data_IF_916112207966
#
_entry.id   IF_916112207966
#
_cell.length_a   1.000
_cell.length_b   1.000
_cell.length_c   1.000
_cell.angle_alpha   90.00
_cell.angle_beta   90.00
_cell.angle_gamma   90.00
#
_symmetry.space_group_name_H-M   'P 1'
#
loop_
_entity.id
_entity.type
_entity.pdbx_description
1 polymer ?
#
# COMPACT_ATOMS: atom_id res chain seq x y z
N UNK A 1 9.57 22.83 -15.36
CA UNK A 1 8.57 22.29 -14.51
C UNK A 1 8.47 20.85 -14.02
N UNK A 2 8.37 20.30 -14.79
CA UNK A 2 8.29 18.93 -14.59
C UNK A 2 9.72 17.99 -14.29
N UNK A 3 10.60 18.16 -15.55
CA UNK A 3 12.26 18.21 -14.82
C UNK A 3 12.49 18.48 -13.57
N UNK A 4 12.20 19.40 -12.93
CA UNK A 4 12.66 20.02 -11.48
C UNK A 4 11.46 19.08 -10.51
N UNK A 5 10.46 18.73 -10.62
CA UNK A 5 9.62 17.76 -10.06
C UNK A 5 10.66 16.34 -10.14
N UNK A 6 10.84 15.90 -10.97
CA UNK A 6 11.35 14.61 -11.53
C UNK A 6 12.34 14.08 -10.36
N UNK A 7 13.46 15.58 -10.73
CA UNK A 7 14.99 15.88 -10.19
C UNK A 7 14.54 15.39 -8.55
N UNK A 8 13.67 16.04 -8.38
CA UNK A 8 13.18 16.18 -6.79
C UNK A 8 12.86 15.09 -5.97
N UNK A 9 12.13 13.96 -6.98
CA UNK A 9 11.39 12.62 -6.49
C UNK A 9 12.83 11.80 -6.18
N UNK A 10 13.58 11.47 -7.53
CA UNK A 10 14.69 10.80 -7.66
C UNK A 10 16.00 11.39 -6.40
N UNK A 11 15.86 12.69 -5.92
CA UNK A 11 17.14 12.74 -4.96
C UNK A 11 16.11 12.39 -3.49
N UNK A 12 14.89 12.64 -3.12
CA UNK A 12 14.08 12.13 -2.12
C UNK A 12 13.82 10.50 -1.75
N UNK A 13 13.69 9.75 -3.17
CA UNK A 13 13.61 8.50 -3.38
C UNK A 13 15.07 7.98 -2.89
N UNK A 14 16.78 8.49 -3.59
CA UNK A 14 17.57 8.24 -2.98
C UNK A 14 17.98 8.05 -1.71
N UNK A 15 17.59 9.26 -1.29
CA UNK A 15 17.67 9.62 0.73
C UNK A 15 17.07 8.69 1.46
N UNK A 16 15.90 8.25 0.82
CA UNK A 16 14.68 7.67 1.70
C UNK A 16 15.61 5.74 1.52
N UNK A 17 16.04 5.66 0.38
CA UNK A 17 15.95 4.58 0.07
C UNK A 17 17.86 4.04 0.88
N UNK A 18 18.65 5.04 0.82
CA UNK A 18 19.59 4.87 1.72
C UNK A 18 19.60 4.78 3.43
N UNK A 19 18.26 4.95 4.12
CA UNK A 19 17.81 4.96 5.01
C UNK A 19 17.06 3.79 5.53
N UNK A 20 16.80 2.94 4.81
CA UNK A 20 15.96 1.31 4.70
C UNK A 20 16.35 0.49 5.66
N UNK A 21 15.35 -0.24 6.27
CA UNK A 21 15.91 -1.04 7.44
C UNK A 21 16.43 -2.86 6.48
N UNK A 22 17.44 -3.18 7.20
CA UNK A 22 18.49 -3.89 6.81
C UNK A 22 17.06 -5.30 6.34
N UNK A 23 16.48 -5.25 6.55
CA UNK A 23 15.33 -6.73 6.59
C UNK A 23 14.11 -6.23 5.53
N UNK A 24 14.20 -4.62 4.65
CA UNK A 24 13.23 -5.15 3.62
C UNK A 24 13.24 -5.80 2.62
N UNK A 25 11.91 -6.59 2.46
CA UNK A 25 11.40 -7.22 1.00
C UNK A 25 12.06 -6.66 -0.51
N UNK A 26 12.49 -5.21 -0.23
CA UNK A 26 12.41 -4.19 -1.54
C UNK A 26 13.66 -4.49 -1.98
N UNK A 27 13.60 -4.89 -3.29
CA UNK A 27 14.72 -5.34 -4.27
C UNK A 27 15.51 -3.91 -4.89
N UNK A 28 14.79 -2.41 -4.67
CA UNK A 28 15.31 -1.37 -5.49
C UNK A 28 14.70 -0.23 -5.44
N UNK A 29 15.24 1.07 -5.62
CA UNK A 29 14.74 2.60 -5.25
C UNK A 29 13.07 2.49 -6.12
N UNK A 30 13.18 1.87 -7.19
CA UNK A 30 11.66 1.62 -7.88
C UNK A 30 10.72 1.06 -7.07
N UNK A 31 11.07 -0.22 -6.80
CA UNK A 31 10.30 -1.01 -5.68
C UNK A 31 9.86 -0.29 -4.30
N UNK A 32 10.63 0.53 -4.06
CA UNK A 32 10.29 1.38 -2.82
C UNK A 32 9.18 1.93 -3.37
N UNK A 33 9.46 3.05 -4.39
CA UNK A 33 8.39 3.97 -5.06
C UNK A 33 7.32 3.61 -5.04
N UNK A 34 7.48 2.64 -6.23
CA UNK A 34 6.15 1.69 -5.93
C UNK A 34 5.23 1.61 -4.63
N UNK A 35 5.73 0.76 -3.96
CA UNK A 35 5.32 0.59 -2.70
C UNK A 35 4.60 1.53 -1.96
N UNK A 36 5.45 2.68 -1.70
CA UNK A 36 5.48 4.12 -1.28
C UNK A 36 3.95 5.05 -1.77
N UNK A 37 3.71 4.60 -3.44
CA UNK A 37 2.45 5.24 -4.36
C UNK A 37 1.60 4.82 -3.58
N UNK A 38 1.43 3.09 -2.94
CA UNK A 38 0.41 2.44 -2.87
C UNK A 38 -0.11 2.66 -1.08
N UNK A 39 1.03 2.82 -0.19
CA UNK A 39 1.22 3.43 1.23
C UNK A 39 0.35 5.18 0.88
N UNK A 40 1.07 5.62 0.30
CA UNK A 40 0.39 6.54 0.28
C UNK A 40 -1.45 6.95 -0.16
N UNK A 41 -1.78 5.94 -0.81
CA UNK A 41 -2.96 5.91 -1.40
C UNK A 41 -3.96 5.36 -0.60
N UNK A 42 -2.94 4.19 0.38
CA UNK A 42 -3.99 4.09 2.02
C UNK A 42 -4.23 4.15 2.80
N UNK A 43 -2.82 5.35 2.98
CA UNK A 43 -3.26 6.13 4.72
C UNK A 43 -3.91 7.34 4.54
N UNK A 44 -5.33 6.98 5.68
CA UNK A 44 -6.16 8.14 5.86
C UNK A 44 -5.39 8.67 7.29
N UNK A 45 -5.14 8.17 8.17
CA UNK A 45 -4.51 8.97 8.74
C UNK A 45 -2.93 9.31 9.07
N UNK A 46 -2.07 9.99 9.15
CA UNK A 46 -0.62 9.92 9.19
C UNK A 46 -0.03 9.06 10.42
N UNK A 47 -0.66 8.62 11.17
CA UNK A 47 0.17 8.17 12.43
C UNK A 47 -0.21 6.37 11.61
N UNK A 48 -1.19 5.97 10.98
CA UNK A 48 -0.99 5.14 10.41
C UNK A 48 -0.27 4.28 9.47
N UNK A 49 0.21 5.05 9.15
CA UNK A 49 1.40 4.87 7.71
C UNK A 49 2.46 3.80 7.67
N UNK A 50 2.68 4.01 8.74
CA UNK A 50 4.10 3.21 9.58
C UNK A 50 3.38 1.76 9.46
N UNK A 51 2.46 1.69 9.85
CA UNK A 51 1.80 0.27 10.25
C UNK A 51 1.35 -0.42 8.87
N UNK A 52 0.77 0.40 7.79
CA UNK A 52 0.09 0.20 6.67
C UNK A 52 1.11 -0.43 5.81
N UNK A 53 2.57 0.62 5.77
CA UNK A 53 4.08 0.25 5.31
C UNK A 53 4.22 -1.29 5.81
N UNK A 54 4.33 -1.56 7.08
CA UNK A 54 4.25 -2.63 7.81
C UNK A 54 3.47 -3.86 7.37
N UNK A 55 2.59 -3.92 6.98
CA UNK A 55 1.60 -4.86 6.78
C UNK A 55 1.62 -5.02 5.13
N UNK A 56 1.95 -4.26 4.56
CA UNK A 56 2.47 -5.10 3.13
C UNK A 56 3.87 -5.63 3.09
N UNK A 57 5.18 -4.80 4.12
CA UNK A 57 6.34 -5.01 3.71
C UNK A 57 5.97 -6.72 4.05
N UNK A 58 5.47 -7.23 4.98
CA UNK A 58 4.60 -8.33 5.77
C UNK A 58 4.47 -9.64 5.01
N UNK A 59 3.53 -8.08 3.95
CA UNK A 59 2.83 -9.09 3.04
C UNK A 59 3.95 -9.86 1.85
N UNK A 60 4.61 -8.76 1.41
CA UNK A 60 5.79 -9.14 0.36
C UNK A 60 6.46 -9.87 0.83
N UNK A 61 7.48 -10.07 2.19
CA UNK A 61 8.15 -11.07 2.44
C UNK A 61 7.20 -12.98 2.46
N UNK A 62 6.33 -12.32 2.97
CA UNK A 62 5.39 -13.85 3.01
C UNK A 62 4.93 -14.35 1.32
N UNK A 63 5.54 -13.56 0.33
CA UNK A 63 4.58 -13.82 -1.11
C UNK A 63 3.48 -13.57 -1.08
N UNK A 64 2.52 -12.98 -0.21
CA UNK A 64 0.90 -13.01 -0.08
C UNK A 64 0.70 -12.03 -0.98
N UNK A 65 0.01 -11.88 -1.95
CA UNK A 65 -1.10 -11.00 -2.54
C UNK A 65 -1.30 -9.41 -1.51
N UNK A 66 -1.63 -8.50 -2.16
CA UNK A 66 -1.11 -7.48 -1.43
C UNK A 66 -2.65 -6.41 -1.35
N UNK A 67 -3.89 -6.85 -2.39
CA UNK A 67 -4.99 -7.02 -2.11
C UNK A 67 -5.36 -6.14 -1.64
N UNK A 68 -4.95 -4.67 -2.63
CA UNK A 68 -5.27 -3.22 -2.35
C UNK A 68 -5.71 -2.66 -3.07
N UNK A 69 -7.23 -1.61 -3.09
CA UNK A 69 -8.08 -1.25 -3.60
C UNK A 69 -7.50 0.09 -5.19
N UNK A 70 -6.72 0.41 -4.45
CA UNK A 70 -6.08 1.92 -5.17
C UNK A 70 -5.24 1.31 -6.66
N UNK A 71 -4.92 0.29 -6.64
CA UNK A 71 -3.61 -0.31 -7.40
C UNK A 71 -4.92 -0.86 -8.71
N UNK A 72 -6.18 -1.64 -8.28
CA UNK A 72 -6.84 -2.18 -9.17
C UNK A 72 -7.35 -0.75 -9.74
N UNK A 73 -8.13 0.68 -8.80
CA UNK A 73 -8.60 1.25 -9.60
C UNK A 73 -7.54 2.46 -10.02
N UNK A 74 -6.32 2.16 -10.32
CA UNK A 74 -5.10 2.86 -10.83
C UNK A 74 -5.37 2.20 -12.47
N UNK A 75 -5.11 0.41 -12.11
CA UNK A 75 -5.03 -0.46 -13.65
C UNK A 75 -6.82 -0.10 -14.29
N UNK A 76 -7.90 0.20 -13.36
CA UNK A 76 -8.77 0.32 -14.51
C UNK A 76 -8.64 1.55 -15.46
N UNK A 77 -8.18 2.74 -15.06
CA UNK A 77 -8.08 4.39 -15.84
C UNK A 77 -9.31 4.89 -16.05
N UNK A 78 -9.46 5.16 -16.99
CA UNK A 78 -10.37 5.88 -17.73
C UNK A 78 -12.04 5.05 -17.31
N UNK A 79 -12.00 4.20 -17.42
CA UNK A 79 -13.19 2.78 -17.17
C UNK A 79 -13.72 2.98 -15.44
N UNK A 80 -12.74 3.58 -15.06
CA UNK A 80 -13.57 3.70 -13.50
C UNK A 80 -14.51 4.78 -13.09
N UNK A 81 -15.82 4.30 -12.64
CA UNK A 81 -17.17 5.27 -12.65
C UNK A 81 -17.18 5.79 -11.38
N UNK A 82 -16.09 5.48 -10.67
CA UNK A 82 -16.12 5.84 -9.16
C UNK A 82 -16.72 4.41 -8.05
N UNK A 83 -17.10 3.31 -9.15
CA UNK A 83 -17.72 2.42 -7.89
C UNK A 83 -16.83 0.94 -8.53
N UNK A 84 -16.31 0.36 -7.27
CA UNK A 84 -15.57 -0.62 -7.27
C UNK A 84 -16.19 -1.40 -7.18
N UNK A 85 -16.74 -2.53 -7.39
CA UNK A 85 -16.99 -3.59 -8.34
C UNK A 85 -16.13 -4.85 -7.60
N UNK A 86 -16.95 -5.98 -7.32
CA UNK A 86 -16.40 -7.68 -7.08
C UNK A 86 -15.79 -7.89 -8.69
N UNK A 87 -16.59 -7.36 -9.60
CA UNK A 87 -16.10 -8.21 -11.10
C UNK A 87 -15.05 -7.13 -11.23
N UNK A 88 -14.04 -6.14 -11.01
CA UNK A 88 -13.20 -5.37 -11.27
C UNK A 88 -12.00 -6.07 -10.64
N UNK A 89 -12.35 -6.69 -9.05
CA UNK A 89 -11.08 -7.48 -8.06
C UNK A 89 -11.21 -8.80 -9.07
N UNK A 90 -11.98 -9.07 -9.75
CA UNK A 90 -11.92 -10.72 -10.14
C UNK A 90 -11.20 -10.37 -11.37
N UNK A 91 -10.93 -9.33 -11.82
CA UNK A 91 -10.71 -9.42 -13.50
C UNK A 91 -9.03 -8.95 -13.46
N UNK A 92 -8.52 -9.72 -14.10
CA UNK A 92 -6.91 -9.93 -14.57
C UNK A 92 -6.75 -8.71 -15.04
N UNK A 93 -5.14 -7.94 -14.65
CA UNK A 93 -4.91 -6.87 -14.83
C UNK A 93 -2.95 -6.86 -14.53
N UNK A 94 -2.02 -6.28 -14.65
CA UNK A 94 -0.96 -6.19 -14.66
C UNK A 94 -0.91 -5.52 -13.29
N UNK A 95 -1.82 -4.42 -12.88
CA UNK A 95 -2.18 -3.42 -11.31
C UNK A 95 -2.78 -4.54 -10.21
N UNK A 96 -3.35 -5.59 -11.05
CA UNK A 96 -4.31 -6.32 -9.69
C UNK A 96 -3.95 -7.12 -8.72
N UNK A 97 -3.38 -6.06 -7.80
CA UNK A 97 -3.28 -7.23 -6.95
C UNK A 97 -3.73 -8.58 -5.61
N UNK A 98 -4.96 -8.33 -6.32
CA UNK A 98 -5.61 -9.33 -5.78
C UNK A 98 -5.40 -10.52 -6.52
N UNK A 99 -5.14 -10.80 -7.50
CA UNK A 99 -4.72 -11.99 -8.74
C UNK A 99 -3.33 -11.86 -8.67
N UNK A 100 -2.78 -11.21 -8.34
CA UNK A 100 -1.03 -10.98 -8.65
C UNK A 100 -0.29 -10.59 -6.97
N UNK A 101 1.04 -11.49 -7.08
CA UNK A 101 1.21 -11.54 -5.91
C UNK A 101 2.79 -10.66 -6.09
N UNK A 102 3.07 -9.69 -4.85
CA UNK A 102 4.28 -8.59 -5.58
C UNK A 102 3.66 -7.20 -5.87
N UNK A 103 4.49 -6.31 -6.37
CA UNK A 103 4.13 -5.41 -6.50
C UNK A 103 4.33 -4.75 -8.01
N UNK A 104 3.13 -3.91 -7.99
CA UNK A 104 2.78 -3.73 -9.40
C UNK A 104 3.76 -3.29 -10.36
N UNK A 105 3.40 -2.95 -11.59
CA UNK A 105 4.62 -2.78 -12.16
C UNK A 105 5.00 -1.17 -12.31
N UNK A 106 4.33 0.02 -12.04
CA UNK A 106 4.86 1.37 -11.69
C UNK A 106 4.19 1.59 -10.59
N UNK A 107 4.46 2.93 -10.21
CA UNK A 107 3.76 3.62 -8.98
C UNK A 107 2.43 4.01 -9.43
N UNK A 108 1.29 3.93 -8.52
CA UNK A 108 -0.02 4.28 -8.83
C UNK A 108 -0.28 5.66 -8.63
N UNK A 109 0.22 6.17 -7.86
CA UNK A 109 0.25 8.16 -7.14
C UNK A 109 1.97 8.36 -7.28
N UNK A 110 1.81 9.98 -6.69
CA UNK A 110 3.00 10.74 -6.65
C UNK A 110 3.00 10.52 -4.68
N UNK A 111 4.03 9.69 -4.36
CA UNK A 111 4.01 9.94 -2.68
C UNK A 111 4.59 10.88 -2.28
N UNK A 112 4.63 11.34 -1.02
CA UNK A 112 5.19 12.28 -0.36
C UNK A 112 6.37 11.41 0.23
N UNK A 113 7.20 12.69 1.04
CA UNK A 113 8.33 12.04 1.84
C UNK A 113 7.69 11.10 2.75
N UNK A 114 6.59 11.53 3.51
CA UNK A 114 6.42 10.55 4.58
C UNK A 114 6.37 8.84 3.94
N UNK A 115 5.52 8.63 3.06
CA UNK A 115 5.24 7.38 2.57
C UNK A 115 6.63 6.73 1.89
N UNK A 116 7.39 7.67 1.28
CA UNK A 116 8.71 7.07 0.92
C UNK A 116 9.40 6.83 2.01
N UNK A 117 9.87 7.62 3.67
CA UNK A 117 10.12 6.74 4.39
C UNK A 117 9.19 5.58 4.75
N UNK A 118 8.11 5.17 4.64
CA UNK A 118 7.12 4.37 5.59
C UNK A 118 7.49 3.18 4.82
N UNK A 119 7.86 3.41 3.46
CA UNK A 119 7.91 2.32 2.20
C UNK A 119 9.13 1.63 2.89
N UNK A 120 10.61 2.10 3.07
CA UNK A 120 11.47 1.50 3.26
C UNK A 120 12.09 1.43 5.01
N UNK A 121 11.41 2.31 6.18
CA UNK A 121 11.77 2.13 7.24
C UNK A 121 9.77 1.82 8.21
N UNK A 122 9.39 0.70 7.23
CA UNK A 122 8.32 0.03 8.02
C UNK A 122 8.16 0.23 9.79
N UNK A 123 7.19 0.12 10.23
CA UNK A 123 7.04 -0.09 11.39
C UNK A 123 7.04 -1.27 11.95
N UNK A 124 7.32 -1.60 13.07
CA UNK A 124 7.79 -2.90 13.42
C UNK A 124 6.13 -3.32 14.34
N UNK A 125 5.88 -4.38 13.05
CA UNK A 125 4.57 -5.36 13.49
C UNK A 125 3.93 -6.53 12.89
N UNK A 126 3.55 -7.24 13.52
CA UNK A 126 3.68 -8.81 12.57
C UNK A 126 1.95 -8.73 12.26
N UNK A 127 1.30 -7.36 11.89
CA UNK A 127 -0.14 -7.29 10.93
C UNK A 127 0.28 -7.93 9.67
N UNK A 128 -0.95 -8.39 9.37
CA UNK A 128 -0.59 -8.60 7.67
C UNK A 128 -2.38 -8.14 7.29
N UNK A 129 -3.47 -7.72 8.17
CA UNK A 129 -4.46 -6.97 7.51
C UNK A 129 -4.66 -5.43 8.51
N UNK A 130 -5.56 -5.10 7.31
CA UNK A 130 -5.81 -3.47 8.26
C UNK A 130 -7.46 -3.72 7.66
N UNK A 131 -8.31 -2.82 8.69
CA UNK A 131 -9.40 -2.38 7.98
C UNK A 131 -10.12 -1.14 9.07
N UNK A 132 -10.34 0.21 7.78
CA UNK A 132 -10.59 1.50 8.78
C UNK A 132 -11.55 1.21 9.57
N UNK A 133 -11.74 2.12 10.18
CA UNK A 133 -12.83 2.40 11.66
C UNK A 133 -14.07 3.43 11.20
N UNK A 134 -13.46 3.85 9.87
CA UNK A 134 -14.52 5.28 9.52
C UNK A 134 -14.26 6.50 9.96
N UNK A 135 -13.62 5.93 11.14
CA UNK A 135 -13.29 7.82 11.71
C UNK A 135 -11.96 8.08 10.89
N UNK A 136 -11.04 7.47 10.18
CA UNK A 136 -9.72 8.10 9.48
C UNK A 136 -9.00 7.10 9.84
N UNK A 137 -8.95 6.40 10.97
CA UNK A 137 -7.93 5.52 11.96
C UNK A 137 -8.43 4.00 11.36
N UNK A 138 -7.27 3.10 11.59
CA UNK A 138 -7.08 1.83 11.19
C UNK A 138 -7.30 0.72 12.27
N UNK A 139 -7.66 -0.69 12.05
CA UNK A 139 -7.39 -1.54 12.88
C UNK A 139 -6.69 -2.80 12.23
N UNK A 140 -5.76 -3.02 12.80
CA UNK A 140 -4.55 -3.72 12.03
C UNK A 140 -4.89 -5.32 12.86
N UNK A 141 -4.63 -6.38 11.94
CA UNK A 141 -4.80 -7.39 12.95
C UNK A 141 -3.52 -8.45 11.91
N UNK A 142 -3.28 -9.74 13.18
CA UNK A 142 -2.56 -10.48 12.57
C UNK A 142 -3.22 -11.85 11.95
N UNK A 143 -4.15 -12.30 12.23
CA UNK A 143 -4.58 -13.37 11.50
C UNK A 143 -6.33 -12.79 11.11
N UNK A 144 -6.55 -13.54 10.21
CA UNK A 144 -7.46 -13.35 9.22
C UNK A 144 -8.72 -13.79 10.23
N UNK A 145 -9.31 -14.49 10.99
CA UNK A 145 -9.98 -14.48 12.33
C UNK A 145 -10.47 -12.87 12.96
N UNK A 146 -8.91 -12.36 13.05
CA UNK A 146 -9.44 -10.84 13.54
C UNK A 146 -9.70 -9.83 12.82
N UNK A 147 -8.90 -10.05 11.91
CA UNK A 147 -9.73 -8.87 10.35
C UNK A 147 -11.11 -9.26 10.28
N UNK A 148 -11.56 -10.28 10.07
CA UNK A 148 -12.93 -10.26 9.93
C UNK A 148 -13.53 -10.03 11.18
N UNK A 149 -13.63 -10.23 12.20
CA UNK A 149 -13.77 -9.52 13.74
C UNK A 149 -14.01 -8.13 13.61
N UNK A 150 -12.70 -7.52 12.97
CA UNK A 150 -13.10 -6.12 12.93
C UNK A 150 -13.81 -5.50 11.83
N UNK A 151 -13.83 -6.05 10.63
CA UNK A 151 -14.95 -6.09 9.53
C UNK A 151 -16.03 -5.82 9.96
N UNK A 152 -16.61 -6.98 10.86
CA UNK A 152 -17.83 -6.70 10.86
C UNK A 152 -18.52 -5.47 11.61
N UNK A 153 -17.08 -5.52 12.90
CA UNK A 153 -17.50 -4.52 13.70
C UNK A 153 -17.27 -3.18 13.19
N UNK A 154 -16.70 -2.73 11.99
CA UNK A 154 -16.69 -1.68 12.06
C UNK A 154 -16.96 -1.22 10.31
N UNK A 155 -17.24 -2.24 9.20
CA UNK A 155 -18.43 -1.64 8.45
C UNK A 155 -19.57 -2.58 8.16
N UNK A 156 -19.53 -3.85 8.49
CA UNK A 156 -21.16 -4.13 8.89
C UNK A 156 -21.94 -3.46 9.55
N UNK A 157 -21.43 -2.90 11.03
CA UNK A 157 -22.75 -3.14 12.06
C UNK A 157 -23.29 -4.02 12.29
N UNK A 158 -22.15 -5.26 12.35
CA UNK A 158 -22.47 -6.61 12.79
C UNK A 158 -22.19 -6.61 14.83
#
# INVERSE_FOLDING_TARGET
>A
MLKRAHRAMQHRLADAWAQRAEGTPLKSEDEALVLASIVEKETGLPSDRGLVAGVFNNRLRLGMPLQTDPSVIYGLGASFDGNLRKRDLQTDGPYNTYLRVGLPPTPIAMPGKASLLAAVQPADTKALFFVSRGDGSSVFSETLAEHNRAVDKYQRGR
#
